data_IF_827155812497
#
_entry.id   IF_827155812497
#
_cell.length_a   1.000
_cell.length_b   1.000
_cell.length_c   1.000
_cell.angle_alpha   90.00
_cell.angle_beta   90.00
_cell.angle_gamma   90.00
#
_symmetry.space_group_name_H-M   'P 1'
#
loop_
_entity.id
_entity.type
_entity.pdbx_description
1 polymer ?
#
# COMPACT_ATOMS: atom_id res chain seq x y z
N UNK A 1 28.37 6.26 -27.36
CA UNK A 1 28.60 6.58 -25.72
C UNK A 1 27.94 7.17 -24.81
N UNK A 2 27.33 8.31 -25.58
CA UNK A 2 26.17 8.80 -24.87
C UNK A 2 24.97 8.21 -24.31
N UNK A 3 24.54 7.03 -24.58
CA UNK A 3 23.85 5.99 -23.51
C UNK A 3 23.82 5.69 -21.96
N UNK A 4 24.98 5.87 -22.08
CA UNK A 4 25.46 5.90 -20.35
C UNK A 4 25.70 6.90 -19.64
N UNK A 5 25.76 7.76 -20.18
CA UNK A 5 25.69 9.35 -19.34
C UNK A 5 24.69 9.55 -18.72
N UNK A 6 23.61 9.48 -19.65
CA UNK A 6 21.80 9.71 -19.83
C UNK A 6 21.30 8.80 -18.58
N UNK A 7 21.56 7.34 -18.59
CA UNK A 7 21.34 6.43 -17.39
C UNK A 7 21.63 7.15 -16.19
N UNK A 8 22.99 7.22 -16.39
CA UNK A 8 23.32 7.74 -14.49
C UNK A 8 22.46 8.88 -14.07
N UNK A 9 22.16 10.14 -14.57
CA UNK A 9 21.11 11.05 -14.59
C UNK A 9 19.66 10.69 -14.24
N UNK A 10 19.55 9.50 -14.90
CA UNK A 10 18.16 9.41 -15.05
C UNK A 10 17.83 8.42 -13.32
N UNK A 11 19.32 8.39 -13.21
CA UNK A 11 19.29 7.33 -12.08
C UNK A 11 19.26 8.36 -10.37
N UNK A 12 20.24 9.45 -10.87
CA UNK A 12 20.27 10.70 -10.03
C UNK A 12 19.10 11.28 -9.30
N UNK A 13 17.92 11.33 -10.88
CA UNK A 13 17.28 11.67 -10.33
C UNK A 13 16.19 11.48 -9.30
N UNK A 14 15.75 9.79 -9.70
CA UNK A 14 15.33 8.96 -9.08
C UNK A 14 15.94 8.13 -7.47
N UNK A 15 17.17 8.66 -7.06
CA UNK A 15 17.65 8.52 -5.80
C UNK A 15 17.47 9.87 -4.96
N UNK A 16 17.41 11.09 -5.85
CA UNK A 16 17.30 12.20 -5.28
C UNK A 16 15.49 12.65 -4.82
N UNK A 17 14.77 11.75 -5.33
CA UNK A 17 13.51 11.54 -5.07
C UNK A 17 13.42 10.56 -3.92
N UNK A 18 13.70 9.77 -4.24
CA UNK A 18 13.82 8.31 -3.09
C UNK A 18 14.12 9.04 -1.64
N UNK A 19 15.62 9.87 -1.69
CA UNK A 19 16.04 10.40 -0.51
C UNK A 19 15.21 11.69 0.17
N UNK A 20 14.68 12.25 -0.64
CA UNK A 20 13.24 13.29 -0.61
C UNK A 20 12.44 12.26 0.20
N UNK A 21 11.55 11.54 -0.62
CA UNK A 21 10.88 10.18 0.04
C UNK A 21 11.49 10.02 1.77
N UNK A 22 12.41 9.44 1.64
CA UNK A 22 13.10 9.21 3.09
C UNK A 22 12.89 10.14 4.09
N UNK A 23 12.76 11.59 4.11
CA UNK A 23 13.00 12.69 5.16
C UNK A 23 11.69 12.99 4.98
N UNK A 24 10.95 12.24 4.12
CA UNK A 24 9.55 12.99 4.71
C UNK A 24 8.41 14.05 3.62
N UNK A 25 9.64 14.68 3.25
CA UNK A 25 9.31 16.31 1.99
C UNK A 25 8.52 15.45 0.81
N UNK A 26 7.64 14.84 0.94
CA UNK A 26 6.68 14.49 -0.12
C UNK A 26 6.68 15.96 -1.46
N UNK A 27 6.43 16.97 -0.86
CA UNK A 27 6.09 18.80 -1.60
C UNK A 27 7.67 18.51 -2.56
N UNK A 28 8.94 18.50 -1.83
CA UNK A 28 9.75 18.75 -2.70
C UNK A 28 9.99 17.61 -3.59
N UNK A 29 9.96 16.34 -3.27
CA UNK A 29 10.02 15.29 -4.17
C UNK A 29 9.21 15.42 -5.54
N UNK A 30 8.06 15.96 -4.99
CA UNK A 30 6.69 16.34 -6.44
C UNK A 30 7.53 17.35 -7.20
N UNK A 31 8.09 18.52 -6.23
CA UNK A 31 8.36 19.36 -7.38
C UNK A 31 9.74 19.45 -8.02
N UNK A 32 10.49 18.48 -7.27
CA UNK A 32 11.46 17.94 -7.95
C UNK A 32 11.09 17.40 -9.61
N UNK A 33 10.30 16.21 -9.13
CA UNK A 33 10.01 15.38 -10.42
C UNK A 33 8.76 16.58 -11.52
N UNK A 34 7.94 17.52 -11.18
CA UNK A 34 7.61 18.39 -11.81
C UNK A 34 8.29 19.24 -12.94
N UNK A 35 9.52 19.56 -12.11
CA UNK A 35 10.71 20.95 -12.73
C UNK A 35 11.13 20.13 -13.55
N UNK A 36 11.48 18.65 -13.56
CA UNK A 36 11.94 17.67 -13.71
C UNK A 36 11.40 17.06 -15.42
N UNK A 37 10.29 17.26 -15.22
CA UNK A 37 9.12 17.27 -16.33
C UNK A 37 8.80 18.41 -17.32
N UNK A 38 9.31 19.60 -16.74
CA UNK A 38 9.73 20.91 -17.38
C UNK A 38 10.44 21.03 -18.32
N UNK A 39 10.92 20.30 -17.96
CA UNK A 39 12.89 21.08 -18.82
C UNK A 39 12.46 20.34 -20.66
N UNK A 40 12.74 21.05 -21.08
CA UNK A 40 12.13 21.66 -22.49
C UNK A 40 13.54 20.65 -23.02
N UNK A 41 14.39 20.09 -22.60
CA UNK A 41 15.70 19.18 -22.89
C UNK A 41 15.26 17.82 -23.21
N UNK A 42 14.33 18.21 -24.34
CA UNK A 42 13.90 16.27 -25.03
C UNK A 42 14.33 15.03 -25.59
N UNK A 43 15.62 15.27 -24.48
CA UNK A 43 16.24 13.74 -24.57
C UNK A 43 16.34 12.56 -23.10
N UNK A 44 15.48 12.73 -22.60
CA UNK A 44 15.18 12.45 -21.25
C UNK A 44 14.00 12.25 -20.62
N UNK A 45 12.87 11.84 -20.96
CA UNK A 45 11.63 11.56 -19.79
C UNK A 45 11.83 10.96 -18.74
N UNK A 46 11.74 11.12 -17.35
CA UNK A 46 11.90 10.49 -15.99
C UNK A 46 11.44 9.04 -16.16
N UNK A 47 12.27 8.34 -16.10
CA UNK A 47 12.25 6.10 -16.02
C UNK A 47 10.98 5.89 -15.52
N UNK A 48 10.77 4.46 -15.41
CA UNK A 48 10.03 4.18 -14.45
C UNK A 48 9.89 4.42 -13.20
N UNK A 49 11.78 4.55 -12.75
CA UNK A 49 12.04 4.61 -11.77
C UNK A 49 11.95 5.73 -10.39
N UNK A 50 11.52 6.79 -11.32
CA UNK A 50 11.71 8.23 -10.80
C UNK A 50 9.91 8.35 -10.76
N UNK A 51 9.06 7.81 -11.28
CA UNK A 51 7.83 7.72 -11.29
C UNK A 51 7.31 7.01 -9.90
N UNK A 52 7.79 5.88 -9.21
CA UNK A 52 8.13 4.78 -8.61
C UNK A 52 8.38 5.45 -7.26
N UNK A 53 9.47 6.28 -7.18
CA UNK A 53 9.96 7.27 -6.29
C UNK A 53 8.91 8.20 -5.82
N UNK A 54 8.50 9.00 -6.81
CA UNK A 54 7.28 9.69 -6.26
C UNK A 54 6.05 9.19 -5.59
N UNK A 55 5.48 8.26 -6.64
CA UNK A 55 4.45 7.60 -6.05
C UNK A 55 4.93 7.16 -4.56
N UNK A 56 6.16 7.05 -4.22
CA UNK A 56 6.69 6.27 -2.56
C UNK A 56 6.16 7.03 -2.00
N UNK A 57 6.98 8.62 -2.22
CA UNK A 57 7.09 9.60 -1.50
C UNK A 57 5.46 10.50 -1.30
N UNK A 58 4.24 10.31 -2.10
CA UNK A 58 3.02 10.49 -2.09
C UNK A 58 2.36 9.69 -0.90
N UNK A 59 2.68 8.43 -1.36
CA UNK A 59 2.51 7.30 -0.23
C UNK A 59 2.88 8.06 1.24
N UNK A 60 4.37 8.00 1.13
CA UNK A 60 4.59 8.40 2.40
C UNK A 60 4.28 9.47 3.32
N UNK A 61 3.74 10.89 2.24
CA UNK A 61 3.05 12.01 2.61
C UNK A 61 1.36 11.76 2.96
N UNK A 62 1.02 10.65 2.62
CA UNK A 62 -0.28 9.95 2.90
C UNK A 62 -1.29 10.66 1.78
N UNK A 63 -1.05 11.18 0.58
CA UNK A 63 -1.71 12.24 -0.53
C UNK A 63 -1.63 11.41 -1.55
N UNK A 64 -3.17 10.40 -1.09
CA UNK A 64 -3.03 9.29 -2.30
C UNK A 64 -3.84 9.89 -3.36
N UNK A 65 -4.71 10.66 -3.00
CA UNK A 65 -5.26 11.87 -4.30
C UNK A 65 -3.86 12.09 -4.98
N UNK A 66 -2.98 12.44 -4.87
CA UNK A 66 -1.59 13.01 -5.83
C UNK A 66 -0.88 11.50 -6.23
N UNK A 67 -0.99 10.58 -5.49
CA UNK A 67 -0.41 9.37 -6.02
C UNK A 67 -0.93 9.29 -7.37
N UNK A 68 -2.75 8.97 -7.42
CA UNK A 68 -3.53 8.47 -8.31
C UNK A 68 -3.56 9.44 -9.49
N UNK A 69 -3.29 10.69 -8.95
CA UNK A 69 -3.25 11.69 -10.59
C UNK A 69 -1.84 11.50 -11.16
N UNK A 70 -0.80 11.06 -10.02
CA UNK A 70 0.58 10.61 -10.97
C UNK A 70 0.35 8.98 -11.81
N UNK A 71 -0.11 8.41 -11.02
CA UNK A 71 -1.12 7.10 -11.91
C UNK A 71 -1.54 7.01 -13.78
N UNK A 72 -2.17 8.21 -13.13
CA UNK A 72 -3.19 8.39 -14.10
C UNK A 72 -2.68 9.49 -15.30
N UNK A 73 -1.65 10.20 -14.56
CA UNK A 73 -0.39 10.79 -15.87
C UNK A 73 0.32 9.82 -16.69
N UNK A 74 1.03 9.20 -15.68
CA UNK A 74 1.43 7.88 -16.33
C UNK A 74 1.02 6.91 -17.06
N UNK A 75 -0.10 6.55 -16.98
CA UNK A 75 -1.38 6.10 -18.25
C UNK A 75 -1.55 6.52 -19.03
N UNK A 76 -1.77 7.86 -19.17
CA UNK A 76 -2.12 8.71 -20.28
C UNK A 76 -1.09 9.18 -21.38
N UNK A 77 0.13 9.19 -20.72
CA UNK A 77 1.48 9.26 -21.37
C UNK A 77 1.64 8.51 -22.61
N UNK A 78 1.39 8.82 -24.22
CA UNK A 78 2.20 8.01 -25.02
C UNK A 78 3.02 8.02 -25.13
N UNK A 79 4.30 8.97 -24.56
CA UNK A 79 6.04 8.26 -24.30
C UNK A 79 6.33 7.76 -23.47
N UNK A 80 5.29 7.84 -22.32
CA UNK A 80 5.87 7.63 -21.05
C UNK A 80 6.59 6.22 -21.04
N UNK A 81 6.91 5.57 -19.50
CA UNK A 81 7.31 4.42 -19.64
C UNK A 81 5.80 3.51 -18.98
N UNK A 82 5.88 2.30 -19.66
CA UNK A 82 4.64 1.35 -19.06
C UNK A 82 4.71 1.31 -17.44
N UNK A 83 3.71 1.38 -17.27
CA UNK A 83 3.25 1.26 -15.70
C UNK A 83 3.63 -0.51 -15.21
N UNK A 84 4.35 -0.97 -14.25
CA UNK A 84 4.89 -2.27 -13.71
C UNK A 84 3.77 -2.53 -12.57
N UNK A 85 4.39 -4.01 -11.82
CA UNK A 85 3.85 -4.01 -11.13
C UNK A 85 4.22 -3.17 -9.74
N UNK A 86 5.08 -2.60 -9.84
CA UNK A 86 5.94 -1.59 -9.03
C UNK A 86 5.08 -0.75 -8.65
N UNK A 87 4.74 -0.09 -9.74
CA UNK A 87 3.85 1.68 -10.74
C UNK A 87 2.96 1.02 -9.48
N UNK A 88 1.83 0.19 -9.71
CA UNK A 88 0.51 -0.39 -9.12
C UNK A 88 0.91 -0.86 -8.05
N UNK A 89 2.10 -1.51 -7.56
CA UNK A 89 1.99 -1.52 -5.80
C UNK A 89 2.43 -0.09 -5.09
N UNK A 90 3.20 0.36 -5.67
CA UNK A 90 3.63 1.65 -4.99
C UNK A 90 1.87 2.67 -4.77
N UNK A 91 0.82 2.73 -5.73
CA UNK A 91 -0.01 3.58 -5.77
C UNK A 91 -1.07 2.89 -5.16
N UNK A 92 -1.67 1.97 -5.02
CA UNK A 92 -2.35 0.74 -3.67
C UNK A 92 -1.27 1.42 -2.14
N UNK A 93 -0.22 1.20 -2.34
CA UNK A 93 -0.03 1.28 -1.12
C UNK A 93 0.11 2.58 -0.64
N UNK A 94 -0.03 3.75 -1.20
CA UNK A 94 0.05 5.38 -1.21
C UNK A 94 -1.50 5.82 -0.90
N UNK A 95 -2.39 4.81 -1.13
CA UNK A 95 -3.39 4.56 -1.03
C UNK A 95 -4.05 3.92 0.29
N UNK A 96 -3.25 2.98 0.67
CA UNK A 96 -3.52 2.41 2.11
C UNK A 96 -3.18 3.41 3.19
N UNK A 97 -2.44 4.11 2.72
CA UNK A 97 -1.14 4.81 3.84
C UNK A 97 -2.65 5.50 3.94
N UNK A 98 -2.71 5.99 3.39
CA UNK A 98 -4.63 7.58 3.26
C UNK A 98 -5.41 6.77 3.53
N UNK A 99 -6.11 5.49 3.65
CA UNK A 99 -6.90 5.03 4.11
C UNK A 99 -7.89 5.13 3.10
N UNK A 100 -7.71 5.11 1.85
CA UNK A 100 -8.46 5.38 0.55
C UNK A 100 -9.16 3.83 0.08
N UNK A 101 -9.40 2.88 1.08
CA UNK A 101 -9.96 1.51 0.77
C UNK A 101 -10.06 1.31 -0.78
N UNK A 102 -11.55 2.02 -0.92
CA UNK A 102 -11.92 2.18 -2.16
C UNK A 102 -11.78 2.42 -3.61
N UNK A 103 -10.20 3.30 -3.82
CA UNK A 103 -9.52 3.67 -4.53
C UNK A 103 -8.17 2.29 -4.85
N UNK A 104 -7.68 2.16 -3.19
CA UNK A 104 -6.99 0.90 -3.26
C UNK A 104 -7.55 -0.21 -4.00
N UNK A 105 -8.48 -0.93 -3.72
CA UNK A 105 -9.44 -1.95 -4.28
C UNK A 105 -9.56 -1.67 -6.31
N UNK A 106 -9.64 -0.55 -6.45
CA UNK A 106 -10.43 0.63 -7.66
C UNK A 106 -8.74 0.19 -8.83
N UNK A 107 -7.83 0.43 -7.86
CA UNK A 107 -6.60 0.08 -8.60
C UNK A 107 -5.94 -1.43 -9.06
N UNK A 108 -6.22 -2.08 -7.65
CA UNK A 108 -5.97 -3.27 -8.18
C UNK A 108 -6.52 -4.53 -9.35
N UNK A 109 -8.16 -3.80 -9.20
CA UNK A 109 -8.92 -4.22 -10.07
C UNK A 109 -8.49 -3.62 -11.70
N UNK A 110 -7.88 -3.00 -11.83
CA UNK A 110 -7.17 -2.07 -12.88
C UNK A 110 -6.10 -2.90 -13.08
N UNK A 111 -5.30 -3.43 -12.01
CA UNK A 111 -4.06 -3.81 -12.28
C UNK A 111 -4.21 -5.38 -12.98
N UNK A 112 -5.54 -6.11 -12.73
CA UNK A 112 -5.63 -7.35 -12.88
C UNK A 112 -6.58 -6.35 -14.32
N UNK A 113 -7.37 -6.17 -14.85
CA UNK A 113 -7.58 -5.71 -15.98
C UNK A 113 -6.61 -5.54 -16.98
N UNK A 114 -5.26 -5.20 -16.87
CA UNK A 114 -3.92 -5.33 -17.39
C UNK A 114 -3.18 -5.98 -17.63
N UNK A 115 -3.48 -7.38 -16.77
CA UNK A 115 -3.00 -8.21 -17.04
C UNK A 115 -1.51 -8.46 -16.05
N UNK A 116 -1.80 -7.37 -15.41
CA UNK A 116 -0.43 -7.53 -14.12
C UNK A 116 -0.98 -8.11 -12.88
N UNK A 117 -0.40 -9.24 -12.38
CA UNK A 117 -0.72 -9.48 -11.31
C UNK A 117 -0.27 -9.36 -10.33
N UNK A 118 -1.14 -8.80 -9.49
CA UNK A 118 -0.98 -8.47 -7.42
C UNK A 118 0.18 -9.66 -7.21
N UNK A 119 0.88 -8.75 -6.45
CA UNK A 119 1.59 -9.96 -5.10
C UNK A 119 1.56 -9.60 -3.85
N UNK A 120 2.52 -10.21 -3.26
CA UNK A 120 2.02 -10.57 -1.63
C UNK A 120 1.91 -9.00 -0.77
N UNK A 121 3.10 -8.04 -1.49
CA UNK A 121 2.54 -6.10 -1.16
C UNK A 121 1.49 -5.26 -1.10
N UNK A 122 1.18 -6.11 -2.52
CA UNK A 122 0.13 -5.57 -2.95
C UNK A 122 -1.49 -5.98 -1.96
N UNK A 123 -1.36 -6.95 -2.22
CA UNK A 123 -2.29 -7.41 -0.84
C UNK A 123 -2.48 -7.27 0.61
N UNK A 124 -1.23 -6.66 1.00
CA UNK A 124 -1.17 -6.24 1.93
C UNK A 124 -1.56 -4.70 2.50
N UNK A 125 -0.70 -3.96 1.92
CA UNK A 125 -1.45 -3.22 0.91
C UNK A 125 -3.01 -2.86 1.11
N UNK A 126 -3.46 -3.85 0.45
CA UNK A 126 -5.12 -3.51 0.67
C UNK A 126 -5.76 -3.83 1.89
N UNK A 127 -5.10 -4.73 2.76
CA UNK A 127 -5.64 -4.94 3.94
C UNK A 127 -4.95 -3.80 5.21
N UNK A 128 -4.18 -2.87 4.66
CA UNK A 128 -3.76 -2.01 5.58
C UNK A 128 -4.56 -0.77 5.01
N UNK A 129 -5.32 -0.81 3.68
CA UNK A 129 -6.15 -0.10 3.40
C UNK A 129 -7.87 -0.08 3.96
N UNK A 130 -8.08 -0.77 4.32
CA UNK A 130 -9.14 -1.26 4.87
C UNK A 130 -9.47 -1.17 6.67
N UNK A 131 -7.75 -1.40 6.87
CA UNK A 131 -7.51 -0.76 8.63
C UNK A 131 -7.14 0.38 8.84
N UNK A 132 -7.08 0.94 7.98
CA UNK A 132 -7.10 3.08 7.76
C UNK A 132 -8.10 2.96 7.75
N UNK A 133 -9.05 2.48 7.02
CA UNK A 133 -9.85 2.84 6.54
C UNK A 133 -11.60 2.77 7.38
N UNK A 134 -11.40 2.07 8.36
CA UNK A 134 -12.08 1.34 9.25
C UNK A 134 -13.20 0.38 9.02
N UNK A 135 -12.73 -0.01 7.66
CA UNK A 135 -13.74 -1.41 6.60
C UNK A 135 -13.26 -2.28 7.24
N UNK A 136 -13.63 -2.88 8.54
CA UNK A 136 -13.33 -4.40 9.11
C UNK A 136 -14.19 -5.41 8.66
N UNK A 137 -15.43 -4.83 8.10
CA UNK A 137 -15.93 -6.12 6.91
C UNK A 137 -15.72 -6.49 5.86
N UNK A 138 -14.81 -5.31 4.85
CA UNK A 138 -14.73 -5.20 3.81
C UNK A 138 -12.85 -6.18 3.81
N UNK A 139 -12.21 -5.83 5.33
CA UNK A 139 -11.00 -6.46 5.58
C UNK A 139 -11.11 -7.98 5.69
N UNK A 140 -11.98 -8.45 6.45
CA UNK A 140 -12.47 -9.51 6.62
C UNK A 140 -12.58 -10.70 5.30
N UNK A 141 -13.61 -10.02 5.05
CA UNK A 141 -14.38 -10.81 3.49
C UNK A 141 -12.99 -10.87 2.39
N UNK A 142 -11.99 -9.59 2.32
CA UNK A 142 -10.85 -9.70 1.65
C UNK A 142 -9.96 -10.85 2.13
N UNK A 143 -9.82 -11.05 3.16
CA UNK A 143 -8.89 -11.92 4.01
C UNK A 143 -9.44 -13.71 3.93
N UNK A 144 -10.81 -13.72 3.57
CA UNK A 144 -11.22 -14.75 3.32
C UNK A 144 -10.96 -15.03 1.86
N UNK A 145 -11.18 -13.74 0.84
CA UNK A 145 -10.96 -14.02 -0.76
C UNK A 145 -9.17 -14.82 -1.21
N UNK A 146 -8.29 -13.85 -0.07
CA UNK A 146 -6.98 -14.74 -0.36
C UNK A 146 -6.70 -15.89 0.14
N UNK A 147 -7.70 -16.41 1.10
CA UNK A 147 -7.26 -17.60 2.08
C UNK A 147 -8.22 -19.05 0.86
N UNK A 148 -9.23 -18.45 -0.02
CA UNK A 148 -9.65 -18.82 -1.41
C UNK A 148 -8.68 -19.28 -2.17
N UNK A 149 -8.22 -18.35 -2.73
CA UNK A 149 -7.42 -18.01 -3.76
C UNK A 149 -6.01 -18.75 -3.38
N UNK A 150 -5.52 -19.23 -2.37
CA UNK A 150 -4.80 -19.92 -1.71
C UNK A 150 -3.32 -19.26 -1.48
N UNK A 151 -3.40 -17.70 -1.85
CA UNK A 151 -2.29 -17.13 -1.05
C UNK A 151 -2.03 -17.09 0.61
N UNK A 152 -0.28 -17.61 0.56
CA UNK A 152 -0.16 -17.48 2.17
C UNK A 152 -0.39 -16.23 2.84
N UNK A 153 -1.26 -16.28 4.02
CA UNK A 153 -1.54 -15.34 4.95
C UNK A 153 -0.24 -15.37 5.63
N UNK A 154 0.47 -14.20 6.12
CA UNK A 154 1.28 -14.19 6.92
C UNK A 154 0.41 -13.28 8.34
N UNK A 155 1.17 -13.22 9.23
CA UNK A 155 0.97 -12.48 10.96
C UNK A 155 0.72 -11.08 10.55
N UNK A 156 1.20 -10.91 9.55
CA UNK A 156 1.05 -9.20 9.33
C UNK A 156 -0.82 -9.05 8.76
N UNK A 157 -1.07 -10.11 8.14
CA UNK A 157 -2.50 -9.96 7.18
C UNK A 157 -3.32 -10.11 8.18
N UNK A 158 -3.50 -10.71 9.11
CA UNK A 158 -4.46 -11.15 10.25
C UNK A 158 -3.87 -10.04 11.32
N UNK A 159 -3.08 -9.45 11.59
CA UNK A 159 -2.71 -8.03 12.66
C UNK A 159 -3.69 -7.07 11.88
N UNK A 160 -3.51 -6.61 10.49
CA UNK A 160 -3.83 -5.70 9.52
C UNK A 160 -5.50 -5.81 10.18
N UNK A 161 -6.19 -6.90 9.85
CA UNK A 161 -7.60 -7.58 9.84
C UNK A 161 -8.06 -7.16 11.33
N UNK A 162 -7.31 -7.71 12.21
CA UNK A 162 -7.71 -7.75 14.14
C UNK A 162 -7.66 -5.97 14.04
N UNK A 163 -6.61 -5.20 13.99
CA UNK A 163 -6.65 -3.89 13.96
C UNK A 163 -8.17 -2.88 13.43
N UNK A 164 -8.16 -3.49 12.31
CA UNK A 164 -9.55 -3.38 12.06
C UNK A 164 -10.54 -3.67 12.39
N UNK A 165 -10.95 -5.02 13.09
CA UNK A 165 -11.71 -5.23 13.98
C UNK A 165 -11.75 -4.52 15.23
N UNK A 166 -10.75 -4.21 16.38
CA UNK A 166 -10.48 -3.53 16.94
C UNK A 166 -10.95 -1.94 16.73
N UNK A 167 -10.35 -1.72 15.44
CA UNK A 167 -11.56 0.16 15.18
C UNK A 167 -12.84 -0.01 14.74
N UNK A 168 -13.60 -1.41 14.72
CA UNK A 168 -14.56 -1.95 14.24
C UNK A 168 -15.57 -1.96 15.35
N UNK A 169 -14.82 -2.07 16.76
CA UNK A 169 -15.52 -2.80 17.85
C UNK A 169 -16.47 -4.00 17.79
N UNK A 170 -15.68 -5.11 16.81
CA UNK A 170 -15.72 -6.44 16.03
C UNK A 170 -15.02 -7.24 17.50
N UNK A 171 -15.20 -7.46 18.37
CA UNK A 171 -14.44 -7.91 19.71
C UNK A 171 -14.55 -9.83 19.33
N UNK A 172 -15.74 -10.10 18.68
CA UNK A 172 -15.89 -11.35 18.68
C UNK A 172 -15.46 -11.91 17.22
N UNK A 173 -15.07 -10.98 16.28
CA UNK A 173 -14.67 -11.65 14.72
C UNK A 173 -13.27 -11.38 15.15
N UNK A 174 -12.97 -10.51 16.35
CA UNK A 174 -11.43 -10.19 16.83
C UNK A 174 -10.57 -11.44 17.26
N UNK A 175 -11.51 -12.54 17.93
CA UNK A 175 -11.12 -13.50 18.95
C UNK A 175 -11.24 -14.76 18.13
N UNK A 176 -11.99 -14.81 17.76
CA UNK A 176 -12.19 -15.62 16.41
C UNK A 176 -11.48 -15.81 15.23
N UNK A 177 -10.41 -14.93 14.74
CA UNK A 177 -9.17 -14.44 13.77
C UNK A 177 -8.19 -15.11 14.48
N UNK A 178 -7.66 -14.35 16.18
CA UNK A 178 -6.78 -15.25 16.61
C UNK A 178 -6.90 -16.67 17.21
N UNK A 179 -7.49 -17.45 17.40
CA UNK A 179 -7.96 -18.69 17.46
C UNK A 179 -7.58 -19.35 16.19
N UNK A 180 -7.99 -18.69 15.32
CA UNK A 180 -7.80 -19.30 13.77
C UNK A 180 -6.33 -19.24 13.17
N UNK A 181 -5.67 -18.00 13.57
CA UNK A 181 -4.13 -17.73 13.69
C UNK A 181 -3.43 -18.71 14.11
N UNK A 182 -4.07 -19.43 15.84
CA UNK A 182 -3.25 -20.35 16.72
C UNK A 182 -3.45 -21.71 15.96
N UNK A 183 -4.46 -21.78 15.20
CA UNK A 183 -4.46 -23.36 14.42
C UNK A 183 -3.99 -23.72 13.35
N UNK A 184 -3.79 -22.52 12.81
CA UNK A 184 -2.72 -22.47 11.26
C UNK A 184 -0.85 -22.29 11.81
N UNK A 185 -1.35 -22.58 12.87
CA UNK A 185 0.23 -22.53 13.60
C UNK A 185 1.50 -21.03 13.04
N UNK A 186 0.69 -20.11 13.58
CA UNK A 186 1.21 -18.82 13.04
C UNK A 186 1.03 -18.21 14.62
N UNK A 187 2.02 -17.79 15.26
CA UNK A 187 2.63 -17.57 16.10
C UNK A 187 2.39 -15.76 16.60
N UNK A 188 0.99 -15.25 17.47
CA UNK A 188 0.82 -14.16 17.53
C UNK A 188 1.29 -13.22 18.25
N UNK A 189 1.79 -12.01 17.58
CA UNK A 189 3.12 -11.11 18.03
C UNK A 189 2.51 -10.04 18.64
N UNK A 190 2.83 -9.63 19.69
CA UNK A 190 2.33 -8.62 20.81
C UNK A 190 1.03 -7.20 20.48
N UNK A 191 1.40 -7.28 18.89
CA UNK A 191 0.51 -6.45 18.19
C UNK A 191 -0.78 -6.97 17.87
N UNK A 192 -0.79 -8.59 17.28
CA UNK A 192 -1.85 -8.88 17.29
C UNK A 192 -2.63 -9.15 18.83
N UNK A 193 -2.28 -9.53 20.11
CA UNK A 193 -2.61 -9.89 21.14
C UNK A 193 -2.92 -7.94 21.99
N UNK A 194 -2.14 -7.25 21.53
CA UNK A 194 -2.65 -6.15 22.04
C UNK A 194 -4.20 -5.53 21.50
N UNK A 195 -4.40 -5.84 20.64
CA UNK A 195 -5.60 -5.58 19.22
C UNK A 195 -6.69 -6.14 19.45
N UNK A 196 -6.26 -7.22 19.97
CA UNK A 196 -7.37 -8.50 20.57
C UNK A 196 -8.14 -8.08 21.69
N UNK A 197 -6.81 -7.88 22.85
CA UNK A 197 -7.03 -7.50 23.99
C UNK A 197 -8.40 -5.85 23.99
N UNK A 198 -7.59 -5.11 23.31
CA UNK A 198 -8.05 -3.80 23.09
C UNK A 198 -9.51 -3.89 22.49
N UNK A 199 -9.58 -5.07 21.13
CA UNK A 199 -11.15 -5.16 21.07
C UNK A 199 -11.73 -5.60 22.08
N UNK A 200 -11.42 -6.37 22.76
CA UNK A 200 -12.36 -7.42 23.90
C UNK A 200 -12.49 -5.93 24.87
N UNK A 201 -11.99 -5.08 25.46
CA UNK A 201 -12.17 -3.76 26.37
C UNK A 201 -13.14 -3.00 25.93
N UNK A 202 -12.74 -2.36 24.52
CA UNK A 202 -14.16 -1.91 23.78
C UNK A 202 -15.05 -2.42 23.75
N UNK A 203 -15.44 -3.63 23.89
CA UNK A 203 -16.56 -4.60 23.81
C UNK A 203 -17.01 -4.51 24.80
N UNK A 204 -16.59 -4.49 26.02
CA UNK A 204 -16.83 -4.49 27.39
C UNK A 204 -16.97 -5.32 27.89
N UNK A 205 -16.43 -6.56 27.19
CA UNK A 205 -15.98 -8.09 27.75
C UNK A 205 -14.36 -8.56 27.97
N UNK A 206 -14.04 -7.86 28.87
CA UNK A 206 -12.10 -7.56 29.31
C UNK A 206 -12.46 -9.02 29.94
N UNK A 207 -13.19 -9.54 30.68
CA UNK A 207 -13.15 -10.92 31.40
C UNK A 207 -12.96 -11.97 30.00
N UNK A 208 -13.20 -12.03 29.40
CA UNK A 208 -12.66 -13.00 28.22
C UNK A 208 -11.02 -12.89 27.51
N UNK A 209 -10.35 -11.45 27.54
CA UNK A 209 -9.29 -11.99 26.76
C UNK A 209 -8.33 -12.35 28.33
N UNK A 210 -8.49 -12.29 29.04
CA UNK A 210 -7.80 -13.07 30.46
C UNK A 210 -8.15 -14.77 30.62
N UNK A 211 -8.38 -15.14 29.45
CA UNK A 211 -8.55 -16.54 29.65
C UNK A 211 -7.82 -17.00 28.73
#
# INVERSE_FOLDING_TARGET
MEAMGSRCKGRGLAEAISSLGRASSWQAAVALFLSAMQREDGTQLPGLSAWNAVLTACGRGQRWREALAFLCALRSSPRGPVPDVVTYTAAVHACGLGGAWEASFAVVEEMRDRAVTPNTFTHSSLLTACERGRQWARAVHFLTELRASGVQLHVASFGAVLSACEKGRQWPLALALLAEMLELGLEPNVIVCSAAVSACEKGQQWERALR
#
